data_IF_307896040354
#
_entry.id   IF_307896040354
#
_cell.length_a   1.000
_cell.length_b   1.000
_cell.length_c   1.000
_cell.angle_alpha   90.00
_cell.angle_beta   90.00
_cell.angle_gamma   90.00
#
_symmetry.space_group_name_H-M   'P 1'
#
loop_
_entity.id
_entity.type
_entity.pdbx_description
1 polymer ?
#
# COMPACT_ATOMS: atom_id res chain seq x y z
N UNK A 1 66.40 -7.51 2.79
CA UNK A 1 65.39 -7.16 2.30
C UNK A 1 64.43 -5.86 2.90
N UNK A 2 64.08 -5.09 2.42
CA UNK A 2 64.23 -3.74 3.63
C UNK A 2 62.85 -3.71 3.43
N UNK A 3 62.03 -3.66 5.32
CA UNK A 3 60.85 -4.12 5.46
C UNK A 3 59.97 -2.42 4.67
N UNK A 4 60.71 -1.63 4.96
CA UNK A 4 60.26 -0.33 3.57
C UNK A 4 59.24 -0.57 2.62
N UNK A 5 59.69 -1.21 1.75
CA UNK A 5 59.40 -2.00 0.79
C UNK A 5 58.15 -2.40 0.61
N UNK A 6 57.90 -3.15 1.63
CA UNK A 6 56.68 -3.96 1.88
C UNK A 6 55.52 -3.26 2.37
N UNK A 7 55.68 -2.39 3.20
CA UNK A 7 55.02 -1.41 3.81
C UNK A 7 54.06 -0.49 2.61
N UNK A 8 55.57 0.06 1.65
CA UNK A 8 54.94 0.68 1.03
C UNK A 8 54.13 0.24 -0.20
N UNK A 9 54.32 -0.89 -0.93
CA UNK A 9 53.56 -1.91 -1.69
C UNK A 9 51.90 -1.88 -1.43
N UNK A 10 51.75 -2.36 0.21
CA UNK A 10 50.49 -2.56 0.86
C UNK A 10 50.06 -0.95 1.05
N UNK A 11 50.35 -0.25 0.89
CA UNK A 11 50.04 1.24 1.24
C UNK A 11 49.20 1.40 -0.33
N UNK A 12 50.06 0.98 -1.19
CA UNK A 12 49.85 1.50 -2.89
C UNK A 12 48.73 0.44 -3.42
N UNK A 13 48.72 -0.54 -2.54
CA UNK A 13 47.12 -1.55 -3.10
C UNK A 13 46.35 -0.91 -2.09
N UNK A 14 46.03 -0.92 -1.23
CA UNK A 14 45.02 -0.18 -0.68
C UNK A 14 44.77 0.68 -1.05
N UNK A 15 45.45 1.82 -1.62
CA UNK A 15 44.67 3.11 -2.42
C UNK A 15 43.88 3.33 -3.46
N UNK A 16 44.50 2.07 -4.25
CA UNK A 16 43.50 1.93 -5.55
C UNK A 16 42.57 0.77 -5.19
N UNK A 17 42.32 -0.01 -4.33
CA UNK A 17 41.00 -0.29 -3.57
C UNK A 17 39.78 0.59 -3.38
N UNK A 18 40.05 1.61 -3.51
CA UNK A 18 39.08 2.36 -3.33
C UNK A 18 37.72 1.96 -4.05
N UNK A 19 36.98 0.94 -3.62
CA UNK A 19 36.11 1.00 -4.24
C UNK A 19 34.82 1.75 -4.77
N UNK A 20 35.01 2.45 -5.37
CA UNK A 20 33.93 3.99 -5.94
C UNK A 20 32.95 3.23 -6.55
N UNK A 21 33.21 2.18 -7.59
CA UNK A 21 32.17 1.11 -8.00
C UNK A 21 30.77 0.65 -7.23
N UNK A 22 31.59 0.63 -6.31
CA UNK A 22 30.31 -0.46 -5.02
C UNK A 22 29.34 0.11 -4.50
N UNK A 23 29.85 1.42 -4.58
CA UNK A 23 28.70 2.36 -3.85
C UNK A 23 28.31 3.05 -4.68
N UNK A 24 28.24 2.95 -6.12
CA UNK A 24 27.36 3.48 -7.01
C UNK A 24 26.54 2.22 -7.61
N UNK A 25 27.06 0.98 -6.80
CA UNK A 25 25.11 -0.33 -6.52
C UNK A 25 24.46 -0.28 -5.90
N UNK A 26 25.33 0.53 -4.45
CA UNK A 26 24.21 0.51 -4.05
C UNK A 26 22.99 1.54 -3.81
N UNK A 27 22.64 2.40 -4.80
CA UNK A 27 21.47 2.42 -5.00
C UNK A 27 20.75 1.16 -5.65
N UNK A 28 20.02 0.55 -4.75
CA UNK A 28 18.95 -0.47 -4.77
C UNK A 28 18.24 0.41 -5.56
N UNK A 29 17.94 -0.39 -6.59
CA UNK A 29 16.80 -0.38 -7.49
C UNK A 29 15.25 -0.68 -6.23
N UNK A 30 14.84 0.33 -6.04
CA UNK A 30 13.65 0.14 -5.52
C UNK A 30 12.85 -0.26 -6.16
N UNK A 31 12.60 -1.69 -6.03
CA UNK A 31 11.07 -2.59 -6.74
C UNK A 31 10.46 -1.91 -7.09
N UNK A 32 10.35 -1.49 -8.35
CA UNK A 32 8.80 -0.78 -8.68
C UNK A 32 7.39 -1.06 -8.23
N UNK A 33 6.57 -0.52 -7.06
CA UNK A 33 5.73 -1.14 -6.98
C UNK A 33 4.72 -1.64 -7.77
N UNK A 34 4.09 -2.58 -7.81
CA UNK A 34 3.41 -3.08 -8.75
C UNK A 34 1.79 -2.25 -8.50
N UNK A 35 1.46 -1.36 -8.90
CA UNK A 35 0.01 -1.02 -8.67
C UNK A 35 -0.59 -1.79 -9.76
N UNK A 36 -1.64 -2.75 -9.23
CA UNK A 36 -2.62 -2.95 -10.34
C UNK A 36 -3.10 -1.89 -11.00
N UNK A 37 -3.17 -1.79 -12.69
CA UNK A 37 -4.08 -0.61 -13.37
C UNK A 37 -5.14 -1.37 -13.64
N UNK A 38 -6.02 -0.52 -12.94
CA UNK A 38 -7.66 -1.27 -13.31
C UNK A 38 -8.19 -0.51 -14.43
N UNK A 39 -8.76 -1.37 -15.21
CA UNK A 39 -9.38 -0.41 -16.25
C UNK A 39 -11.04 0.01 -16.11
N UNK A 40 -11.63 1.13 -17.12
CA UNK A 40 -12.44 2.22 -16.29
C UNK A 40 -13.51 1.46 -15.97
N UNK A 41 -14.44 -0.04 -16.23
CA UNK A 41 -15.34 -1.05 -16.32
C UNK A 41 -14.85 -1.94 -15.76
N UNK A 42 -13.69 -2.56 -14.89
CA UNK A 42 -13.34 -3.43 -14.16
C UNK A 42 -14.19 -3.23 -12.75
N UNK A 43 -14.84 -4.28 -12.68
CA UNK A 43 -15.34 -4.68 -11.26
C UNK A 43 -16.94 -3.80 -11.31
N UNK A 44 -17.35 -3.63 -10.52
CA UNK A 44 -18.28 -3.49 -9.84
C UNK A 44 -19.13 -1.68 -9.47
N UNK A 45 -19.92 -1.00 -10.26
CA UNK A 45 -19.76 0.22 -9.35
C UNK A 45 -20.98 0.10 -8.70
N UNK A 46 -19.88 0.73 -7.61
CA UNK A 46 -20.71 1.51 -6.02
C UNK A 46 -21.40 2.93 -6.20
N UNK A 47 -20.61 3.77 -6.44
CA UNK A 47 -21.41 5.38 -6.48
C UNK A 47 -20.42 6.06 -7.92
N UNK A 48 -20.56 7.24 -8.04
CA UNK A 48 -20.21 7.77 -9.63
C UNK A 48 -18.47 7.90 -9.16
N UNK A 49 -17.77 6.97 -10.19
CA UNK A 49 -16.90 6.58 -10.42
C UNK A 49 -15.83 6.09 -9.05
N UNK A 50 -16.20 5.58 -8.48
CA UNK A 50 -15.99 4.02 -7.40
C UNK A 50 -16.64 2.80 -7.54
N UNK A 51 -15.62 2.02 -7.87
CA UNK A 51 -16.06 0.52 -8.43
C UNK A 51 -15.18 -0.47 -7.10
N UNK A 52 -15.75 -1.49 -7.30
CA UNK A 52 -14.97 -2.41 -6.32
C UNK A 52 -14.61 -3.42 -7.12
N UNK A 53 -13.38 -3.57 -6.91
CA UNK A 53 -12.66 -5.22 -7.97
C UNK A 53 -12.32 -6.29 -7.01
N UNK A 54 -12.77 -7.42 -6.86
CA UNK A 54 -12.60 -8.66 -5.25
C UNK A 54 -11.41 -9.00 -6.32
N UNK A 55 -10.26 -9.22 -5.34
CA UNK A 55 -8.97 -9.25 -5.37
C UNK A 55 -8.84 -10.82 -5.15
N UNK A 56 -9.46 -11.17 -3.95
CA UNK A 56 -9.59 -13.18 -3.86
C UNK A 56 -10.17 -13.13 -2.24
N UNK A 57 -11.04 -14.41 -2.31
CA UNK A 57 -11.83 -14.88 -0.84
C UNK A 57 -10.68 -16.32 -0.66
N UNK A 58 -10.58 -16.28 0.55
CA UNK A 58 -9.89 -17.27 1.07
C UNK A 58 -9.84 -17.93 2.45
N UNK A 59 -9.91 -18.91 2.87
CA UNK A 59 -10.31 -19.87 4.25
C UNK A 59 -9.64 -19.42 5.44
N UNK A 60 -9.41 -18.98 6.28
CA UNK A 60 -8.28 -18.26 7.28
C UNK A 60 -8.44 -19.37 8.64
N UNK A 61 -7.27 -20.10 9.14
CA UNK A 61 -6.78 -20.28 10.81
C UNK A 61 -7.10 -19.73 11.65
N UNK A 62 -7.72 -18.30 11.71
CA UNK A 62 -7.32 -17.47 12.63
C UNK A 62 -8.67 -17.44 13.52
N UNK A 63 -8.44 -17.53 14.58
CA UNK A 63 -9.61 -17.58 15.54
C UNK A 63 -11.11 -16.72 15.66
N UNK A 64 -10.54 -15.36 14.82
CA UNK A 64 -11.40 -14.43 14.88
C UNK A 64 -12.29 -14.22 13.36
N UNK A 65 -11.26 -14.96 12.71
CA UNK A 65 -12.00 -14.63 11.18
C UNK A 65 -12.07 -16.12 10.64
N UNK A 66 -13.16 -16.90 9.80
CA UNK A 66 -13.06 -18.03 9.23
C UNK A 66 -12.74 -17.82 7.61
N UNK A 67 -13.06 -16.32 6.91
CA UNK A 67 -12.98 -16.34 5.64
C UNK A 67 -12.44 -14.80 5.56
N UNK A 68 -10.86 -14.74 4.83
CA UNK A 68 -10.77 -13.03 4.52
C UNK A 68 -10.74 -12.72 3.23
N UNK A 69 -11.39 -11.82 2.71
CA UNK A 69 -11.94 -11.45 1.20
C UNK A 69 -10.89 -10.05 1.10
N UNK A 70 -10.28 -9.82 -0.32
CA UNK A 70 -9.66 -8.82 -0.26
C UNK A 70 -10.25 -8.12 -1.57
N UNK A 71 -10.35 -7.05 -1.47
CA UNK A 71 -10.82 -5.70 -2.12
C UNK A 71 -10.48 -5.00 -2.38
N UNK A 72 -10.34 -4.43 -3.96
CA UNK A 72 -9.83 -3.06 -3.96
C UNK A 72 -11.38 -1.95 -4.23
N UNK A 73 -11.48 -0.81 -4.08
CA UNK A 73 -12.04 -0.06 -4.05
C UNK A 73 -11.32 1.16 -4.92
N UNK A 74 -11.75 1.02 -6.22
CA UNK A 74 -11.25 2.06 -7.08
C UNK A 74 -11.88 3.11 -7.13
N UNK A 75 -11.07 4.91 -7.07
CA UNK A 75 -11.66 5.63 -7.26
C UNK A 75 -11.36 7.31 -7.97
N UNK A 76 -11.81 7.44 -8.99
CA UNK A 76 -11.37 8.17 -9.61
C UNK A 76 -10.82 9.70 -8.80
N UNK A 77 -10.52 10.64 -9.50
CA UNK A 77 -9.94 11.78 -8.78
C UNK A 77 -11.17 12.22 -8.38
N UNK A 78 -11.47 12.86 -7.05
CA UNK A 78 -12.71 13.50 -6.79
C UNK A 78 -13.54 12.91 -6.32
N UNK A 79 -13.81 11.48 -6.79
CA UNK A 79 -14.92 10.64 -6.56
C UNK A 79 -14.78 10.39 -5.08
N UNK A 80 -15.92 9.96 -4.53
CA UNK A 80 -16.16 9.86 -3.04
C UNK A 80 -17.28 8.51 -2.85
N UNK A 81 -17.36 7.62 -2.08
CA UNK A 81 -18.17 6.40 -1.60
C UNK A 81 -19.44 6.95 -1.20
N UNK A 82 -20.73 5.78 -1.10
CA UNK A 82 -21.68 6.22 0.10
C UNK A 82 -21.02 5.86 1.35
N UNK A 83 -21.82 7.23 2.43
CA UNK A 83 -21.69 6.44 3.46
C UNK A 83 -22.45 4.96 4.01
N UNK A 84 -21.45 4.33 4.69
CA UNK A 84 -22.35 3.01 4.76
C UNK A 84 -21.85 2.34 6.29
N UNK A 85 -22.86 1.49 6.40
CA UNK A 85 -21.91 0.53 8.00
C UNK A 85 -21.49 -0.49 7.32
N UNK A 86 -20.38 -0.61 8.47
CA UNK A 86 -19.62 -2.11 8.04
C UNK A 86 -20.58 -3.60 8.52
N UNK A 87 -20.30 -4.04 7.37
CA UNK A 87 -21.30 -5.56 8.03
C UNK A 87 -19.87 -6.88 8.52
N UNK A 88 -18.61 -6.41 8.75
CA UNK A 88 -17.31 -7.02 9.36
C UNK A 88 -16.84 -5.75 9.37
N UNK A 89 -15.40 -6.43 10.37
CA UNK A 89 -14.32 -5.63 10.85
C UNK A 89 -13.58 -5.76 9.51
N UNK A 90 -12.75 -4.28 9.09
CA UNK A 90 -11.92 -4.52 7.74
C UNK A 90 -10.63 -4.10 8.07
N UNK A 91 -9.39 -4.42 7.87
CA UNK A 91 -8.04 -3.33 7.56
C UNK A 91 -8.34 -2.64 6.15
N UNK A 92 -7.95 -1.67 5.96
CA UNK A 92 -7.46 -0.41 5.01
C UNK A 92 -6.46 -0.27 4.91
N UNK A 93 -6.06 -0.29 3.28
CA UNK A 93 -4.89 0.03 3.27
C UNK A 93 -4.60 1.43 1.78
N UNK A 94 -3.85 2.17 2.07
CA UNK A 94 -4.30 2.96 1.21
C UNK A 94 -3.05 2.56 -0.31
N UNK A 95 -3.45 1.74 -1.68
CA UNK A 95 -2.09 1.64 -2.32
C UNK A 95 -2.09 2.96 -3.58
N UNK A 96 -3.12 3.03 -3.17
CA UNK A 96 -2.76 4.58 -4.68
C UNK A 96 -3.39 5.84 -4.22
N UNK A 97 -2.91 6.94 -4.60
CA UNK A 97 -3.91 8.33 -4.20
C UNK A 97 -3.54 8.39 -2.34
N UNK A 98 -4.82 9.70 -2.40
CA UNK A 98 -5.03 10.02 -1.11
C UNK A 98 -6.11 10.21 -1.05
N UNK A 99 -7.17 10.05 0.20
CA UNK A 99 -8.46 9.77 0.68
C UNK A 99 -8.25 10.89 1.73
N UNK A 100 -9.56 11.50 1.64
CA UNK A 100 -10.05 11.92 3.14
C UNK A 100 -11.31 10.90 3.92
N UNK A 101 -11.32 10.33 4.99
CA UNK A 101 -11.96 9.56 5.71
C UNK A 101 -12.65 9.92 6.56
N UNK A 102 -13.98 10.18 6.76
CA UNK A 102 -15.12 10.31 7.54
C UNK A 102 -15.49 9.13 8.11
N UNK A 103 -15.55 8.78 9.78
CA UNK A 103 -16.27 8.05 10.73
C UNK A 103 -16.77 8.99 11.41
N UNK A 104 -18.36 8.57 12.00
CA UNK A 104 -18.87 9.16 12.73
C UNK A 104 -18.46 10.55 13.16
N UNK A 105 -17.72 10.63 13.73
CA UNK A 105 -17.38 11.50 14.84
C UNK A 105 -15.68 12.69 14.30
N UNK A 106 -15.16 11.20 13.35
CA UNK A 106 -13.72 11.73 13.24
C UNK A 106 -13.41 11.85 11.67
N UNK A 107 -12.86 12.52 11.40
CA UNK A 107 -12.43 13.26 10.27
C UNK A 107 -10.68 12.97 10.03
N UNK A 108 -9.98 12.19 8.84
CA UNK A 108 -8.62 12.37 8.71
C UNK A 108 -8.32 12.34 7.09
N UNK A 109 -6.91 11.99 7.26
CA UNK A 109 -6.69 11.72 5.64
C UNK A 109 -5.98 10.77 6.10
N UNK A 110 -5.28 9.67 5.09
CA UNK A 110 -4.57 8.55 4.87
C UNK A 110 -4.64 8.71 3.12
N UNK A 111 -2.67 8.45 3.07
CA UNK A 111 -2.39 8.36 2.12
C UNK A 111 -1.58 7.17 1.58
N UNK A 112 -0.78 7.09 0.31
CA UNK A 112 -0.30 5.57 -0.16
C UNK A 112 0.29 5.29 1.31
N UNK A 113 0.51 3.86 1.05
CA UNK A 113 1.13 3.50 2.39
C UNK A 113 0.75 3.74 3.79
N UNK A 114 -0.40 3.93 4.08
CA UNK A 114 -1.08 4.94 5.28
C UNK A 114 -2.07 3.16 5.28
N UNK A 115 -2.42 2.94 6.85
CA UNK A 115 -3.67 1.79 6.69
C UNK A 115 -4.20 2.58 7.95
N UNK A 116 -5.59 2.29 7.86
CA UNK A 116 -6.54 2.42 8.89
C UNK A 116 -8.17 1.40 9.00
N UNK A 117 -8.60 1.23 10.41
CA UNK A 117 -9.28 -0.14 10.49
C UNK A 117 -10.96 0.59 10.26
N UNK A 118 -11.75 -0.48 10.05
CA UNK A 118 -12.88 -0.40 10.48
C UNK A 118 -13.81 -1.48 11.07
N UNK A 119 -14.08 -1.29 12.00
CA UNK A 119 -14.77 -1.41 12.83
C UNK A 119 -16.29 -2.21 12.35
N UNK A 120 -17.04 -3.29 12.52
CA UNK A 120 -18.33 -4.19 12.52
C UNK A 120 -19.18 -3.08 12.98
N UNK A 121 -20.42 -3.05 12.26
CA UNK A 121 -21.27 -1.35 12.88
C UNK A 121 -20.75 -0.11 12.99
N UNK A 122 -19.49 0.12 12.47
CA UNK A 122 -18.96 1.14 12.11
C UNK A 122 -19.49 2.35 10.68
N UNK A 123 -19.66 3.35 10.95
CA UNK A 123 -20.28 4.15 9.36
C UNK A 123 -18.65 4.10 8.84
N UNK A 124 -18.02 4.46 7.82
CA UNK A 124 -17.44 5.02 6.87
C UNK A 124 -17.70 5.82 5.54
N UNK A 125 -16.65 6.62 5.35
CA UNK A 125 -16.89 7.20 3.95
C UNK A 125 -15.65 7.94 3.44
N UNK A 126 -15.24 7.69 2.25
CA UNK A 126 -13.82 7.84 1.68
C UNK A 126 -14.08 8.50 0.66
N UNK A 127 -13.32 10.15 0.26
CA UNK A 127 -13.34 10.70 -0.44
C UNK A 127 -11.79 10.47 -1.19
N UNK A 128 -11.83 10.65 -2.28
CA UNK A 128 -10.43 10.53 -2.88
C UNK A 128 -10.17 11.98 -3.22
N UNK A 129 -9.00 12.80 -2.86
CA UNK A 129 -8.97 14.05 -2.57
C UNK A 129 -7.78 14.61 -3.66
N UNK A 130 -6.68 13.35 -4.08
CA UNK A 130 -5.64 13.27 -4.80
C UNK A 130 -6.10 13.30 -6.87
N UNK A 131 -5.48 13.97 -7.67
CA UNK A 131 -5.44 14.19 -8.49
C UNK A 131 -5.06 13.02 -9.52
N UNK A 132 -5.03 11.60 -8.93
CA UNK A 132 -4.60 10.47 -9.64
C UNK A 132 -6.02 9.87 -9.05
N UNK A 133 -6.18 8.11 -9.73
CA UNK A 133 -6.84 7.53 -9.42
C UNK A 133 -6.40 6.82 -8.52
N UNK A 134 -7.27 7.13 -7.00
CA UNK A 134 -7.14 6.23 -6.05
C UNK A 134 -7.60 4.78 -5.60
N UNK A 135 -6.94 3.72 -5.05
CA UNK A 135 -6.50 2.63 -5.15
C UNK A 135 -6.35 2.39 -3.33
N UNK A 136 -7.84 1.87 -2.97
CA UNK A 136 -8.38 1.87 -1.58
C UNK A 136 -8.53 0.24 -1.12
N UNK A 137 -7.66 -0.56 -0.65
CA UNK A 137 -7.57 -2.19 -0.83
C UNK A 137 -7.98 -2.49 0.98
N UNK A 138 -9.22 -3.22 0.77
CA UNK A 138 -9.59 -3.60 2.03
C UNK A 138 -9.83 -4.88 1.91
N UNK A 139 -9.23 -5.67 3.36
CA UNK A 139 -9.23 -6.57 3.65
C UNK A 139 -10.32 -6.70 4.90
N UNK A 140 -10.93 -7.90 4.65
CA UNK A 140 -12.18 -7.72 5.03
C UNK A 140 -12.23 -9.20 5.98
N UNK A 141 -12.51 -8.90 7.37
CA UNK A 141 -12.39 -10.06 7.98
C UNK A 141 -13.78 -11.28 8.62
N UNK A 142 -13.93 -12.08 8.07
CA UNK A 142 -15.82 -12.74 7.71
C UNK A 142 -15.27 -13.65 9.28
N UNK A 143 -16.33 -13.56 9.98
CA UNK A 143 -16.29 -14.78 10.94
C UNK A 143 -17.01 -16.39 10.49
N UNK A 144 -17.41 -17.15 11.20
CA UNK A 144 -17.60 -17.88 11.35
C UNK A 144 -19.25 -18.15 11.92
#
# INVERSE_FOLDING_TARGET
MDEMNRRSALALGLATAAATPLLALAKSATAAEIVPAYGPNDGTELAPGVRLVEVGTFDSDMTGAKKIQVLDIVFQPGAADKESEMDNDMVCFITAGEFQIKKADKEFTVKKGEYYTCGKGKTDHATNISKEVGIHRVTVLIPG
#
